data_IF_909477073803
#
_entry.id   IF_909477073803
#
_cell.length_a   1.000
_cell.length_b   1.000
_cell.length_c   1.000
_cell.angle_alpha   90.00
_cell.angle_beta   90.00
_cell.angle_gamma   90.00
#
_symmetry.space_group_name_H-M   'P 1'
#
loop_
_entity.id
_entity.type
_entity.pdbx_description
1 polymer ?
#
# COMPACT_ATOMS: atom_id res chain seq x y z
N UNK A 1 53.01 -40.31 16.70
CA UNK A 1 51.79 -39.62 17.05
C UNK A 1 52.40 -38.07 17.27
N UNK A 2 52.37 -37.32 16.43
CA UNK A 2 52.13 -35.52 16.60
C UNK A 2 50.82 -34.68 16.61
N UNK A 3 50.58 -34.26 17.98
CA UNK A 3 49.49 -33.44 18.48
C UNK A 3 49.47 -32.01 17.39
N UNK A 4 48.49 -31.77 16.45
CA UNK A 4 48.41 -30.39 15.72
C UNK A 4 47.49 -29.70 16.62
N UNK A 5 47.80 -28.81 17.62
CA UNK A 5 47.59 -27.80 18.11
C UNK A 5 46.99 -26.76 16.79
N UNK A 6 45.29 -26.58 16.78
CA UNK A 6 44.84 -25.56 15.80
C UNK A 6 44.66 -24.49 16.75
N UNK A 7 44.95 -23.51 16.20
CA UNK A 7 44.77 -22.12 17.22
C UNK A 7 44.02 -21.56 16.50
N UNK A 8 42.40 -21.78 16.69
CA UNK A 8 41.58 -21.10 16.52
C UNK A 8 41.82 -19.10 16.90
N UNK A 9 42.27 -18.36 16.00
CA UNK A 9 42.50 -16.85 16.26
C UNK A 9 41.13 -16.63 16.09
N UNK A 10 40.37 -16.02 17.21
CA UNK A 10 39.31 -15.33 17.37
C UNK A 10 39.29 -14.48 16.73
N UNK A 11 39.35 -14.05 15.26
CA UNK A 11 39.10 -12.10 14.85
C UNK A 11 37.54 -12.29 15.69
N UNK A 12 37.83 -11.18 17.09
CA UNK A 12 36.84 -10.44 17.18
C UNK A 12 36.46 -9.09 16.17
N UNK A 13 36.08 -9.35 15.22
CA UNK A 13 35.56 -7.71 14.25
C UNK A 13 34.74 -7.23 15.26
N UNK A 14 35.57 -6.52 16.04
CA UNK A 14 34.98 -5.10 16.81
C UNK A 14 33.87 -4.26 15.98
N UNK A 15 32.68 -4.93 15.48
CA UNK A 15 31.88 -4.05 14.67
C UNK A 15 32.14 -2.87 15.14
N UNK A 16 32.77 -1.80 14.93
CA UNK A 16 32.80 -0.15 15.12
C UNK A 16 31.38 0.47 15.18
N UNK A 17 30.24 -0.27 16.10
CA UNK A 17 28.80 0.46 15.58
C UNK A 17 29.69 1.91 16.04
N UNK A 18 29.56 2.64 14.52
CA UNK A 18 29.51 4.00 14.43
C UNK A 18 28.11 4.59 15.87
N UNK A 19 28.70 5.20 16.39
CA UNK A 19 28.02 6.02 17.22
C UNK A 19 27.04 6.93 16.46
N UNK A 20 25.96 6.69 16.07
CA UNK A 20 25.43 7.55 14.87
C UNK A 20 25.80 9.01 15.81
N UNK A 21 26.06 9.83 15.66
CA UNK A 21 26.07 11.32 16.58
C UNK A 21 25.01 12.11 15.84
N UNK A 22 23.55 11.58 15.90
CA UNK A 22 22.45 12.24 15.61
C UNK A 22 22.31 13.35 16.58
N UNK A 23 21.70 14.43 15.39
CA UNK A 23 21.14 15.50 16.88
C UNK A 23 20.05 15.38 16.73
N UNK A 24 19.58 15.67 17.96
CA UNK A 24 18.09 15.98 18.18
C UNK A 24 17.66 17.54 18.51
N UNK A 25 17.09 17.91 17.98
CA UNK A 25 16.17 19.18 18.32
C UNK A 25 14.94 19.37 18.22
N UNK A 26 14.57 20.06 19.12
CA UNK A 26 13.05 19.59 20.06
C UNK A 26 12.27 20.80 19.22
N UNK A 27 10.98 21.02 18.87
CA UNK A 27 10.36 22.50 19.04
C UNK A 27 9.91 23.30 19.82
N UNK A 28 10.96 24.53 19.90
CA UNK A 28 10.50 25.42 20.54
C UNK A 28 9.74 26.58 20.29
N UNK A 29 9.45 26.75 18.85
CA UNK A 29 8.82 27.62 17.95
C UNK A 29 7.48 27.96 18.53
N UNK A 30 7.15 28.99 18.26
CA UNK A 30 6.11 30.16 17.90
C UNK A 30 4.73 29.09 16.61
N UNK A 31 3.90 29.34 16.48
CA UNK A 31 2.90 29.04 15.64
C UNK A 31 3.34 28.32 13.88
N UNK A 32 4.26 29.20 14.11
CA UNK A 32 4.26 29.35 12.36
C UNK A 32 6.16 29.19 12.40
N UNK A 33 7.06 28.12 11.15
CA UNK A 33 8.84 28.08 11.55
C UNK A 33 8.54 27.35 10.46
N UNK A 34 10.03 27.60 9.99
CA UNK A 34 11.06 26.64 8.93
C UNK A 34 11.62 26.28 9.57
N UNK A 35 11.84 24.86 9.22
CA UNK A 35 12.82 23.81 9.32
C UNK A 35 14.13 24.08 9.60
N UNK A 36 14.63 25.22 8.86
CA UNK A 36 16.05 25.96 8.86
C UNK A 36 15.77 26.71 9.96
N UNK A 37 14.42 27.17 10.56
CA UNK A 37 14.81 28.55 11.82
C UNK A 37 15.54 27.98 12.64
N UNK A 38 16.81 28.38 13.16
CA UNK A 38 17.35 28.46 14.55
C UNK A 38 16.73 28.60 15.35
N UNK A 39 15.63 29.53 15.74
CA UNK A 39 15.44 29.85 16.74
C UNK A 39 13.74 29.50 17.07
N UNK A 40 13.75 27.79 16.05
CA UNK A 40 12.34 27.20 16.43
C UNK A 40 12.88 26.46 16.82
N UNK A 41 14.26 25.84 17.39
CA UNK A 41 14.87 24.27 17.90
C UNK A 41 15.22 25.06 18.89
N UNK A 42 15.50 23.62 20.05
CA UNK A 42 16.49 23.85 21.22
C UNK A 42 17.03 22.54 21.13
N UNK A 43 18.54 22.07 21.36
CA UNK A 43 18.72 21.28 21.88
C UNK A 43 18.48 20.32 23.30
N UNK A 44 17.66 20.83 24.05
CA UNK A 44 17.33 20.70 24.82
C UNK A 44 15.75 19.95 25.19
N UNK A 45 15.25 19.12 25.39
CA UNK A 45 13.71 18.58 25.53
C UNK A 45 13.00 19.50 26.19
N UNK A 46 13.40 19.62 27.60
CA UNK A 46 12.23 20.39 28.34
C UNK A 46 12.92 22.37 28.26
N UNK A 47 13.51 22.23 27.42
CA UNK A 47 13.90 23.68 27.48
C UNK A 47 13.42 24.47 26.46
N UNK A 48 12.91 25.25 26.44
CA UNK A 48 12.41 26.98 25.63
C UNK A 48 13.44 27.41 25.64
N UNK A 49 15.06 27.51 26.58
CA UNK A 49 16.17 28.64 26.69
C UNK A 49 17.23 28.16 26.44
N UNK A 50 17.43 27.13 25.82
CA UNK A 50 18.28 26.98 24.37
C UNK A 50 18.09 26.68 22.95
N UNK A 51 18.25 28.04 22.35
CA UNK A 51 18.04 27.77 21.19
C UNK A 51 19.34 27.30 20.59
N UNK A 52 19.12 26.31 19.29
CA UNK A 52 20.05 25.74 19.02
C UNK A 52 20.83 27.02 17.89
N UNK A 53 21.87 26.90 18.12
CA UNK A 53 22.75 27.68 17.37
C UNK A 53 23.93 27.16 16.49
N UNK A 54 23.45 26.01 15.87
CA UNK A 54 24.04 24.73 15.01
C UNK A 54 23.16 24.97 13.61
N UNK A 55 23.53 24.96 12.74
CA UNK A 55 22.30 24.71 11.46
C UNK A 55 21.88 23.54 10.96
N UNK A 56 20.78 22.80 11.46
CA UNK A 56 20.26 21.17 10.97
C UNK A 56 21.13 20.68 9.40
N UNK A 57 21.34 19.48 9.87
CA UNK A 57 22.09 18.77 8.70
C UNK A 57 21.27 17.65 8.49
N UNK A 58 22.01 16.83 8.04
CA UNK A 58 21.81 15.44 7.43
C UNK A 58 21.60 14.43 8.47
N UNK A 59 22.46 14.71 9.56
CA UNK A 59 22.14 14.06 11.20
C UNK A 59 21.37 14.21 12.10
N UNK A 60 20.30 15.34 11.36
CA UNK A 60 19.41 15.80 12.39
C UNK A 60 18.22 15.46 12.51
N UNK A 61 17.82 14.97 13.43
CA UNK A 61 16.34 14.38 14.03
C UNK A 61 15.62 15.62 14.49
N UNK A 62 14.42 15.83 13.94
CA UNK A 62 13.64 16.75 14.66
C UNK A 62 12.24 15.83 15.21
N UNK A 63 12.50 16.80 16.63
CA UNK A 63 11.60 15.96 17.55
C UNK A 63 9.93 17.47 18.02
N UNK A 64 8.76 17.14 17.64
CA UNK A 64 8.13 17.58 17.51
C UNK A 64 6.73 17.29 18.93
N UNK A 65 7.84 17.55 19.76
CA UNK A 65 6.64 16.78 21.21
C UNK A 65 5.93 17.57 21.95
N UNK A 66 5.88 18.77 21.84
CA UNK A 66 4.97 20.02 22.44
C UNK A 66 3.94 20.91 21.43
N UNK A 67 2.86 21.37 21.48
CA UNK A 67 2.43 22.36 21.17
C UNK A 67 2.83 23.51 21.12
N UNK A 68 2.84 24.52 20.83
CA UNK A 68 2.98 25.93 20.60
C UNK A 68 2.48 26.31 22.03
N UNK A 69 3.52 27.35 23.12
CA UNK A 69 2.54 27.47 24.55
C UNK A 69 1.19 28.41 23.91
N UNK A 70 0.18 28.45 24.23
CA UNK A 70 -0.83 29.29 24.13
C UNK A 70 -0.85 30.70 24.46
N UNK A 71 -0.33 31.59 23.48
CA UNK A 71 -0.44 32.76 23.64
C UNK A 71 -1.84 33.01 24.67
N UNK A 72 -2.06 33.94 25.56
CA UNK A 72 -3.24 33.80 26.73
C UNK A 72 -4.64 34.60 25.48
N UNK A 73 -5.38 33.33 25.36
CA UNK A 73 -6.13 32.89 24.80
C UNK A 73 -6.93 32.83 22.69
N UNK A 74 -5.40 31.98 22.55
CA UNK A 74 -5.31 31.04 21.27
C UNK A 74 -5.05 30.11 21.92
N UNK A 75 -6.63 28.77 22.02
CA UNK A 75 -5.80 27.61 22.26
C UNK A 75 -5.12 26.82 21.01
N UNK A 76 -4.17 26.47 21.72
CA UNK A 76 -3.27 25.12 20.72
C UNK A 76 -3.30 25.42 19.90
N UNK A 77 -3.01 25.64 18.63
CA UNK A 77 -2.47 26.26 17.40
C UNK A 77 -1.64 25.04 16.80
N UNK A 78 -1.77 24.06 16.27
CA UNK A 78 -0.95 22.78 15.75
C UNK A 78 0.71 23.70 15.22
N UNK A 79 1.75 23.00 15.52
CA UNK A 79 3.06 23.64 14.89
C UNK A 79 3.10 23.73 13.88
N UNK A 80 3.48 24.58 13.13
CA UNK A 80 3.35 24.91 11.90
C UNK A 80 5.01 24.78 11.25
N UNK A 81 5.13 24.01 10.47
CA UNK A 81 6.84 23.38 10.05
C UNK A 81 6.53 23.64 8.49
N UNK A 82 7.19 24.84 8.16
CA UNK A 82 7.44 24.82 6.53
C UNK A 82 9.08 24.34 6.09
N UNK A 83 8.99 23.36 4.68
CA UNK A 83 9.77 22.92 4.20
C UNK A 83 10.09 23.28 2.99
N UNK A 84 11.12 23.99 2.29
CA UNK A 84 11.62 24.35 1.66
C UNK A 84 13.31 24.67 0.83
N UNK A 85 13.54 23.06 1.07
CA UNK A 85 15.01 22.88 1.05
C UNK A 85 15.46 21.73 0.57
N UNK A 86 16.27 22.08 -0.33
CA UNK A 86 16.64 20.51 -1.01
C UNK A 86 17.90 19.59 0.14
N UNK A 87 18.43 20.74 1.00
CA UNK A 87 19.04 19.62 2.18
C UNK A 87 17.90 18.02 2.22
N UNK A 88 18.83 17.12 3.03
CA UNK A 88 18.41 16.15 3.57
C UNK A 88 18.47 16.32 5.04
N UNK A 89 17.40 15.61 6.09
CA UNK A 89 17.65 15.52 7.33
C UNK A 89 17.76 14.19 7.68
N UNK A 90 17.79 13.78 9.44
CA UNK A 90 17.96 12.03 9.43
C UNK A 90 16.69 11.84 9.29
N UNK A 91 15.60 12.40 10.60
CA UNK A 91 13.82 12.04 10.87
C UNK A 91 13.05 13.01 11.04
N UNK A 92 11.89 12.99 10.93
CA UNK A 92 11.04 14.04 11.64
C UNK A 92 10.34 12.95 12.69
N UNK A 93 10.36 13.39 13.68
CA UNK A 93 9.35 12.91 14.83
C UNK A 93 8.44 13.51 15.91
N UNK A 94 6.61 13.67 15.59
CA UNK A 94 5.78 14.22 16.06
C UNK A 94 5.25 13.12 17.10
N UNK A 95 4.62 13.78 17.99
CA UNK A 95 4.23 13.35 19.35
C UNK A 95 2.50 14.17 19.52
N UNK A 96 2.72 14.96 18.81
CA UNK A 96 1.64 16.06 18.94
C UNK A 96 1.04 16.30 17.23
N UNK A 97 -0.03 17.01 17.58
CA UNK A 97 -1.01 17.76 16.28
C UNK A 97 0.21 18.94 15.43
N UNK A 98 0.46 18.44 14.39
CA UNK A 98 1.49 19.07 13.62
C UNK A 98 1.14 19.27 12.40
N UNK A 99 0.96 20.45 11.84
CA UNK A 99 0.80 21.03 10.46
C UNK A 99 2.08 21.09 9.82
N UNK A 100 2.34 20.18 8.56
CA UNK A 100 3.61 20.05 7.64
C UNK A 100 3.30 20.69 6.41
N UNK A 101 4.09 21.99 6.39
CA UNK A 101 3.93 22.15 4.78
C UNK A 101 4.93 22.24 4.45
N UNK A 102 4.87 21.29 3.40
CA UNK A 102 6.17 21.13 2.01
C UNK A 102 6.02 22.33 0.90
N UNK A 103 7.09 23.10 0.72
CA UNK A 103 6.40 24.04 -0.23
C UNK A 103 6.93 23.65 -1.84
N UNK A 104 8.34 23.18 -1.84
CA UNK A 104 8.98 22.69 -2.89
C UNK A 104 9.02 21.52 -2.74
N UNK A 105 10.27 20.62 -1.86
CA UNK A 105 10.92 19.77 -1.47
C UNK A 105 11.52 19.67 0.26
N UNK A 106 11.10 18.11 0.55
CA UNK A 106 11.37 17.85 1.88
C UNK A 106 12.11 16.68 2.02
N UNK A 107 13.57 16.55 2.67
CA UNK A 107 14.02 14.80 2.47
C UNK A 107 14.13 14.64 3.64
N UNK A 108 13.95 13.12 3.96
CA UNK A 108 14.87 12.55 5.22
C UNK A 108 15.22 11.47 5.19
N UNK A 109 16.55 11.09 5.46
CA UNK A 109 17.27 9.99 4.85
C UNK A 109 16.87 8.75 6.00
N UNK A 110 15.95 9.14 6.81
CA UNK A 110 15.74 7.81 7.81
C UNK A 110 13.99 7.99 7.67
N UNK A 111 13.54 7.81 8.53
CA UNK A 111 11.82 7.67 8.97
C UNK A 111 11.12 9.12 9.21
N UNK A 112 10.01 8.87 8.88
CA UNK A 112 8.98 10.51 8.95
C UNK A 112 7.96 9.34 9.74
N UNK A 113 7.62 10.20 11.56
CA UNK A 113 6.94 9.33 12.52
C UNK A 113 6.15 10.39 12.85
N UNK A 114 5.01 10.14 12.79
CA UNK A 114 4.04 11.05 13.16
C UNK A 114 2.53 10.56 14.11
N UNK A 115 3.30 10.69 14.94
CA UNK A 115 2.00 9.89 16.66
C UNK A 115 1.71 10.46 17.07
N UNK A 116 0.45 10.57 17.71
CA UNK A 116 -0.21 11.13 18.34
C UNK A 116 -0.14 10.55 19.67
N UNK A 117 -0.55 11.05 20.61
CA UNK A 117 -0.68 10.52 22.30
C UNK A 117 -2.17 10.97 21.86
N UNK A 118 -2.51 9.20 22.50
CA UNK A 118 -4.46 9.09 22.75
C UNK A 118 -5.55 9.87 23.24
N UNK A 119 -4.38 10.72 24.67
CA UNK A 119 -5.35 12.01 25.36
C UNK A 119 -5.26 12.95 24.99
N UNK A 120 -4.37 13.28 23.62
CA UNK A 120 -4.74 15.07 23.08
C UNK A 120 -5.68 14.93 22.26
N UNK A 121 -6.88 15.75 22.88
CA UNK A 121 -7.86 16.24 22.59
C UNK A 121 -7.98 18.00 22.32
N UNK A 122 -8.02 18.47 21.28
CA UNK A 122 -8.50 19.88 20.92
C UNK A 122 -9.89 19.90 20.99
N UNK A 123 -10.82 20.97 22.03
CA UNK A 123 -11.97 20.69 21.26
C UNK A 123 -12.81 19.74 20.51
N UNK A 124 -12.52 18.99 20.81
CA UNK A 124 -13.20 17.91 19.88
C UNK A 124 -13.21 17.43 18.92
N UNK A 125 -11.96 18.24 18.54
CA UNK A 125 -11.68 18.25 17.14
C UNK A 125 -10.15 18.07 16.73
N UNK A 126 -9.75 17.23 16.83
CA UNK A 126 -7.85 17.21 16.50
C UNK A 126 -7.78 16.64 14.85
N UNK A 127 -7.31 17.58 14.13
CA UNK A 127 -6.71 17.18 13.05
C UNK A 127 -5.13 17.37 12.50
N UNK A 128 -4.59 15.52 12.67
CA UNK A 128 -3.32 16.27 11.94
C UNK A 128 -3.23 16.62 10.54
N UNK A 129 -2.42 17.44 10.23
CA UNK A 129 -2.17 17.52 8.81
C UNK A 129 -0.90 17.79 8.44
N UNK A 130 -0.69 16.55 7.40
CA UNK A 130 0.32 17.06 6.60
C UNK A 130 0.05 18.03 5.44
N UNK A 131 0.38 18.90 5.39
CA UNK A 131 0.03 19.78 4.26
C UNK A 131 1.26 20.43 3.27
N UNK A 132 0.38 19.68 2.20
CA UNK A 132 0.87 19.88 1.18
C UNK A 132 0.82 21.50 0.30
N UNK A 133 1.59 22.52 1.01
CA UNK A 133 0.46 23.57 0.77
C UNK A 133 1.86 24.06 -0.64
N UNK A 134 1.46 24.75 -1.23
CA UNK A 134 2.29 25.96 -2.37
C UNK A 134 1.32 27.32 -2.67
N UNK A 135 1.45 27.90 -1.47
CA UNK A 135 0.19 29.40 -1.28
C UNK A 135 0.23 30.19 -2.83
N UNK A 136 0.90 29.97 -3.98
CA UNK A 136 1.27 30.90 -4.89
C UNK A 136 1.35 30.86 -6.37
N UNK A 137 1.69 29.26 -6.61
CA UNK A 137 1.79 28.98 -7.96
C UNK A 137 0.98 27.79 -8.62
N UNK A 138 0.64 27.83 -10.13
CA UNK A 138 -0.25 26.79 -10.70
C UNK A 138 0.74 25.40 -10.89
N UNK A 139 2.08 25.39 -10.49
CA UNK A 139 2.97 24.73 -11.49
C UNK A 139 3.83 24.14 -10.65
N UNK A 140 3.89 23.96 -9.15
CA UNK A 140 5.55 23.71 -8.54
C UNK A 140 4.41 22.25 -8.00
N UNK A 141 5.61 20.67 -8.66
CA UNK A 141 5.74 19.95 -7.81
C UNK A 141 6.52 19.79 -6.97
N UNK A 142 5.08 19.41 -5.55
CA UNK A 142 5.36 19.14 -4.38
C UNK A 142 6.57 17.57 -4.35
N UNK A 143 7.25 17.78 -3.40
CA UNK A 143 8.10 16.64 -3.62
C UNK A 143 8.04 15.87 -1.70
N UNK A 144 7.74 15.01 -1.12
CA UNK A 144 8.15 14.26 0.31
C UNK A 144 9.04 13.36 -0.41
N UNK A 145 10.37 12.98 0.19
CA UNK A 145 11.14 11.80 0.07
C UNK A 145 11.37 11.23 1.57
N UNK A 146 11.21 9.94 1.79
CA UNK A 146 11.73 9.66 2.95
C UNK A 146 11.81 8.12 2.86
N UNK A 147 13.41 8.37 3.35
CA UNK A 147 14.67 6.97 2.81
C UNK A 147 13.79 5.68 3.88
N UNK A 148 13.09 5.96 4.67
CA UNK A 148 12.95 4.72 5.46
C UNK A 148 11.51 4.56 5.95
N UNK A 149 10.80 4.35 6.93
CA UNK A 149 9.58 4.44 7.19
C UNK A 149 8.44 5.64 7.23
N UNK A 150 7.45 5.66 6.46
CA UNK A 150 6.60 6.80 7.07
C UNK A 150 5.50 6.05 7.83
N UNK A 151 5.49 6.59 8.90
CA UNK A 151 4.82 6.11 10.26
C UNK A 151 3.31 7.51 10.44
N UNK A 152 2.23 6.89 10.23
CA UNK A 152 1.17 7.90 10.48
C UNK A 152 -0.01 7.12 11.11
N UNK A 153 0.23 7.53 12.86
CA UNK A 153 -1.04 7.30 13.55
C UNK A 153 -2.20 7.88 13.36
N UNK A 154 -3.56 7.30 13.56
CA UNK A 154 -4.62 7.68 12.72
C UNK A 154 -5.20 7.38 14.59
N UNK A 155 -6.42 7.84 14.83
CA UNK A 155 -7.27 7.63 16.30
C UNK A 155 -8.64 8.00 15.49
N UNK A 156 -9.44 7.65 16.84
CA UNK A 156 -11.15 7.68 15.92
C UNK A 156 -11.31 9.48 16.02
N UNK A 157 -10.29 10.33 16.65
CA UNK A 157 -10.34 12.07 16.39
C UNK A 157 -9.34 12.39 15.46
N UNK A 158 -8.59 11.37 14.48
CA UNK A 158 -7.22 12.55 14.49
C UNK A 158 -7.33 11.82 13.03
N UNK A 159 -6.98 12.34 11.86
CA UNK A 159 -7.12 12.42 10.43
C UNK A 159 -5.74 12.92 9.78
N UNK A 160 -4.80 11.88 9.22
CA UNK A 160 -3.77 12.58 8.62
C UNK A 160 -4.38 13.31 7.50
N UNK A 161 -4.39 14.81 7.04
CA UNK A 161 -4.74 15.24 5.57
C UNK A 161 -3.81 15.63 4.52
N UNK A 162 -3.93 14.71 3.74
CA UNK A 162 -3.27 15.52 2.38
C UNK A 162 -3.73 16.52 1.45
N UNK A 163 -4.07 17.90 1.95
CA UNK A 163 -4.24 18.85 1.17
C UNK A 163 -3.58 19.29 0.40
N UNK A 164 -3.80 19.08 -1.31
CA UNK A 164 -3.09 19.93 -2.37
C UNK A 164 -3.85 21.10 -2.66
N UNK A 165 -2.85 22.13 -3.24
CA UNK A 165 -3.38 23.63 -3.47
C UNK A 165 -3.34 23.54 -4.91
N UNK A 166 -4.63 23.65 -5.56
CA UNK A 166 -4.73 24.24 -6.97
C UNK A 166 -4.67 23.59 -8.32
N UNK A 167 -4.94 22.11 -7.78
CA UNK A 167 -4.91 20.94 -9.36
C UNK A 167 -3.31 20.74 -9.59
N UNK A 168 -2.50 20.71 -8.64
CA UNK A 168 -1.37 20.34 -8.72
C UNK A 168 -0.78 18.87 -8.83
N UNK A 169 0.14 18.11 -9.13
CA UNK A 169 0.66 16.87 -9.19
C UNK A 169 1.45 16.86 -8.02
N UNK A 170 1.22 16.10 -6.77
CA UNK A 170 2.35 15.99 -5.67
C UNK A 170 2.71 14.44 -5.64
N UNK A 171 4.20 14.22 -5.66
CA UNK A 171 4.46 13.17 -5.64
C UNK A 171 5.12 12.95 -3.97
N UNK A 172 5.30 11.98 -3.18
CA UNK A 172 5.44 11.13 -2.00
C UNK A 172 6.29 10.15 -2.51
N UNK A 173 7.71 10.35 -2.11
CA UNK A 173 8.51 8.62 -2.36
C UNK A 173 8.86 8.47 -0.68
N UNK A 174 8.40 6.81 -0.36
CA UNK A 174 8.76 6.44 0.54
C UNK A 174 9.74 4.74 0.46
N UNK A 175 11.03 5.29 0.61
CA UNK A 175 11.93 4.07 0.46
C UNK A 175 11.34 2.75 1.28
N UNK A 176 10.89 3.08 2.38
CA UNK A 176 10.49 2.09 3.36
C UNK A 176 8.73 1.57 2.93
N UNK A 177 8.10 1.70 4.03
CA UNK A 177 6.70 1.44 3.68
C UNK A 177 5.98 2.68 4.61
N UNK A 178 4.72 3.06 3.86
CA UNK A 178 3.63 4.19 4.34
C UNK A 178 2.78 2.91 5.00
N UNK A 179 3.11 3.34 6.58
CA UNK A 179 2.10 2.85 7.49
C UNK A 179 1.32 3.13 8.48
N UNK A 180 0.17 2.78 8.24
CA UNK A 180 -1.01 3.21 9.29
C UNK A 180 -1.51 2.73 10.49
N UNK A 181 -0.81 3.64 11.61
CA UNK A 181 -1.36 2.49 12.98
C UNK A 181 -2.51 3.23 13.58
N UNK A 182 -3.49 2.48 13.79
CA UNK A 182 -4.63 2.78 14.78
C UNK A 182 -4.43 2.73 15.45
N UNK A 183 -4.82 3.42 16.59
CA UNK A 183 -4.73 3.98 17.72
C UNK A 183 -6.34 4.03 18.81
N UNK A 184 -6.84 2.99 19.57
CA UNK A 184 -7.89 3.01 19.76
C UNK A 184 -9.01 1.98 19.03
N UNK A 185 -10.10 1.19 19.58
CA UNK A 185 -10.88 0.23 19.33
C UNK A 185 -11.60 0.59 17.47
N UNK A 186 -11.24 0.21 16.82
CA UNK A 186 -11.60 0.32 15.52
C UNK A 186 -13.25 -0.08 15.61
N UNK A 187 -14.03 0.86 15.51
CA UNK A 187 -15.57 0.90 15.33
C UNK A 187 -15.49 1.17 13.85
N UNK A 188 -16.38 0.31 13.06
CA UNK A 188 -16.16 0.51 11.88
C UNK A 188 -16.84 1.03 11.30
N UNK A 189 -16.73 2.36 10.54
CA UNK A 189 -17.10 3.55 10.17
C UNK A 189 -16.63 4.97 11.21
N UNK A 190 -15.82 4.90 12.02
CA UNK A 190 -15.22 6.11 12.81
C UNK A 190 -13.65 6.14 12.66
N UNK A 191 -13.21 5.89 11.59
CA UNK A 191 -11.56 5.45 11.08
C UNK A 191 -11.19 6.96 10.55
N UNK A 192 -10.13 7.20 10.81
CA UNK A 192 -9.05 8.06 10.34
C UNK A 192 -8.74 8.03 8.64
N UNK A 193 -8.49 9.16 8.10
CA UNK A 193 -8.57 9.02 7.11
C UNK A 193 -7.28 9.75 6.41
N UNK A 194 -6.78 9.32 5.60
CA UNK A 194 -5.93 9.59 4.40
C UNK A 194 -6.44 9.91 3.95
N UNK A 195 -6.65 11.69 4.21
CA UNK A 195 -7.45 12.61 3.12
C UNK A 195 -6.52 13.32 2.22
N UNK A 196 -6.94 12.69 0.59
CA UNK A 196 -6.49 13.51 -0.23
C UNK A 196 -7.57 14.70 -0.54
N UNK A 197 -7.23 16.10 -0.43
CA UNK A 197 -8.07 16.76 -0.69
C UNK A 197 -7.30 18.04 -1.83
N UNK A 198 -8.29 18.17 -2.55
CA UNK A 198 -8.38 19.45 -3.48
C UNK A 198 -9.18 20.42 -2.74
N UNK A 199 -8.55 21.41 -2.38
CA UNK A 199 -9.85 22.57 -1.66
C UNK A 199 -9.97 23.71 -2.36
N UNK A 200 -9.75 23.59 -3.90
CA UNK A 200 -9.76 25.06 -5.09
C UNK A 200 -9.68 24.58 -6.44
N UNK A 201 -10.12 23.84 -6.92
CA UNK A 201 -9.76 23.33 -8.32
C UNK A 201 -11.16 22.90 -8.58
N UNK A 202 -11.36 23.31 -9.82
CA UNK A 202 -12.53 22.41 -10.59
C UNK A 202 -11.62 21.31 -11.53
N UNK A 203 -10.03 20.95 -11.48
CA UNK A 203 -9.13 20.71 -12.51
C UNK A 203 -8.77 19.61 -11.43
N UNK A 204 -8.89 18.48 -11.51
CA UNK A 204 -8.27 17.76 -10.90
C UNK A 204 -6.90 17.42 -10.53
N UNK A 205 -6.34 16.90 -9.33
CA UNK A 205 -5.31 16.48 -8.53
C UNK A 205 -4.44 15.47 -8.93
N UNK A 206 -3.35 15.47 -9.29
CA UNK A 206 -2.87 14.30 -9.17
C UNK A 206 -2.04 13.84 -8.10
N UNK A 207 -2.08 12.46 -7.15
CA UNK A 207 -1.60 12.21 -5.82
C UNK A 207 -0.29 11.02 -6.77
N UNK A 208 0.98 11.22 -6.74
CA UNK A 208 1.72 9.60 -6.80
C UNK A 208 2.44 9.25 -5.74
N UNK A 209 2.26 8.10 -4.77
CA UNK A 209 2.93 7.65 -3.90
C UNK A 209 4.06 6.41 -4.39
N UNK A 210 5.43 6.82 -4.47
CA UNK A 210 6.21 5.86 -4.67
C UNK A 210 6.25 5.21 -3.29
N UNK A 211 6.24 3.86 -3.08
CA UNK A 211 6.53 3.13 -1.64
C UNK A 211 6.86 1.92 -2.02
N UNK A 212 7.85 1.35 -1.37
CA UNK A 212 8.99 0.29 -0.22
C UNK A 212 7.54 -0.61 -0.02
N UNK A 213 6.06 -0.12 0.29
CA UNK A 213 5.00 -1.01 0.84
C UNK A 213 4.49 -0.01 1.53
N UNK A 214 2.86 -0.93 1.28
CA UNK A 214 1.40 -0.05 2.77
C UNK A 214 1.05 -0.94 3.34
N UNK A 215 0.87 -0.55 4.55
CA UNK A 215 0.62 -1.15 5.82
C UNK A 215 -0.38 -0.77 6.60
N UNK A 216 -1.51 -1.20 7.39
CA UNK A 216 -2.32 -0.83 7.90
C UNK A 216 -2.26 -2.02 9.35
N UNK A 217 -2.36 -1.39 11.01
CA UNK A 217 -2.92 -2.19 12.07
C UNK A 217 -4.28 -2.37 11.74
N UNK A 218 -5.28 -2.30 10.99
CA UNK A 218 -6.42 -2.76 10.62
C UNK A 218 -7.25 -1.84 9.90
N UNK A 219 -8.60 -2.37 9.85
CA UNK A 219 -9.58 -2.08 8.92
C UNK A 219 -9.76 -0.79 8.92
N UNK A 220 -9.86 -0.14 10.14
CA UNK A 220 -10.00 1.47 10.01
C UNK A 220 -9.31 2.39 9.24
N UNK A 221 -8.44 2.01 8.26
CA UNK A 221 -7.75 3.07 7.83
C UNK A 221 -8.92 3.50 6.50
N UNK A 222 -9.41 4.59 6.27
CA UNK A 222 -10.31 5.39 5.24
C UNK A 222 -9.44 6.67 4.86
N UNK A 223 -9.21 5.85 3.67
CA UNK A 223 -9.00 6.53 2.29
C UNK A 223 -9.88 7.53 1.70
N UNK A 224 -9.44 8.84 1.40
CA UNK A 224 -10.84 9.78 0.78
C UNK A 224 -10.02 10.34 -0.35
N UNK A 225 -10.79 11.10 -0.74
CA UNK A 225 -10.53 11.88 -2.05
C UNK A 225 -12.05 12.64 -1.88
N UNK A 226 -11.13 13.80 -2.75
CA UNK A 226 -12.23 14.80 -3.52
C UNK A 226 -12.07 15.30 -4.47
N UNK A 227 -12.73 15.74 -5.30
CA UNK A 227 -13.31 16.75 -6.80
C UNK A 227 -11.68 16.17 -7.97
N UNK A 228 -12.08 15.00 -7.89
CA UNK A 228 -11.42 14.22 -9.40
C UNK A 228 -10.18 14.17 -9.49
N UNK A 229 -9.61 13.57 -7.58
CA UNK A 229 -8.13 13.31 -7.36
C UNK A 229 -7.54 11.41 -8.29
N UNK A 230 -6.74 11.93 -8.90
CA UNK A 230 -6.03 10.95 -9.36
C UNK A 230 -5.01 10.26 -8.61
N UNK A 231 -4.99 9.25 -7.95
CA UNK A 231 -3.94 8.99 -6.84
C UNK A 231 -3.28 7.42 -7.59
N UNK A 232 -2.32 7.51 -7.92
CA UNK A 232 -1.35 6.84 -8.01
C UNK A 232 -0.65 5.70 -7.02
N UNK A 233 -0.12 4.60 -6.65
CA UNK A 233 0.44 4.03 -6.10
C UNK A 233 1.32 2.62 -6.87
N UNK A 234 2.51 3.21 -6.74
CA UNK A 234 3.37 2.19 -7.34
C UNK A 234 4.18 1.91 -6.02
N UNK A 235 3.88 0.69 -5.92
CA UNK A 235 5.09 -0.37 -5.13
C UNK A 235 6.58 -1.00 -6.12
N UNK A 236 7.25 -0.42 -5.69
CA UNK A 236 8.72 -0.57 -6.36
C UNK A 236 10.33 -0.60 -5.13
N UNK A 237 11.24 -1.47 -5.15
CA UNK A 237 11.72 -1.33 -5.01
C UNK A 237 12.62 0.14 -3.86
N UNK A 238 13.48 0.33 -3.15
CA UNK A 238 14.12 1.21 -2.66
C UNK A 238 15.44 1.27 -3.34
N UNK A 239 16.12 2.46 -3.11
CA UNK A 239 17.52 2.69 -4.14
C UNK A 239 18.62 1.17 -3.58
N UNK A 240 18.34 0.75 -2.66
CA UNK A 240 19.43 -0.26 -1.87
C UNK A 240 18.68 -1.51 -2.51
N UNK A 241 17.80 -1.73 -3.68
CA UNK A 241 16.92 -2.86 -4.25
C UNK A 241 16.10 -3.18 -3.17
N UNK A 242 15.95 -2.90 -1.94
CA UNK A 242 15.08 -3.60 -0.95
C UNK A 242 13.80 -3.29 -0.94
N UNK A 243 12.87 -4.62 -0.60
CA UNK A 243 11.38 -4.14 -1.10
C UNK A 243 10.84 -4.58 0.38
N UNK A 244 10.00 -3.55 0.69
CA UNK A 244 9.30 -3.88 2.38
C UNK A 244 8.05 -4.89 2.48
N UNK A 245 6.84 -4.24 1.09
CA UNK A 245 5.76 -4.86 1.00
C UNK A 245 4.87 -4.45 2.40
N UNK A 246 4.19 -5.06 2.46
CA UNK A 246 3.00 -4.93 3.68
C UNK A 246 1.39 -5.26 3.38
N UNK A 247 0.70 -5.72 4.70
CA UNK A 247 -0.79 -6.00 4.19
C UNK A 247 -1.28 -4.42 4.58
N UNK A 248 -1.97 -4.07 3.99
CA UNK A 248 -2.94 -3.07 3.89
C UNK A 248 -4.78 -3.73 3.57
N UNK A 249 -5.58 -2.71 5.33
CA UNK A 249 -7.21 -2.83 5.17
C UNK A 249 -7.72 -2.16 5.43
N UNK A 250 -8.17 -1.02 4.29
CA UNK A 250 -9.27 -0.31 4.06
C UNK A 250 -10.29 0.21 3.65
N UNK A 251 -10.81 1.31 3.81
CA UNK A 251 -11.67 1.96 3.25
C UNK A 251 -11.27 2.52 2.00
N UNK A 252 -11.78 3.05 0.57
CA UNK A 252 -11.67 3.95 0.06
C UNK A 252 -12.96 4.66 -0.55
N UNK A 253 -13.02 6.19 -0.24
CA UNK A 253 -14.32 6.78 -0.49
C UNK A 253 -13.95 8.07 -1.50
N UNK A 254 -14.89 8.47 -2.22
CA UNK A 254 -15.09 9.90 -2.51
C UNK A 254 -15.66 10.35 -1.51
N UNK A 255 -15.73 12.05 -2.23
CA UNK A 255 -17.27 12.73 -1.18
C UNK A 255 -17.88 12.94 -2.87
N UNK A 256 -19.39 13.40 -2.47
CA UNK A 256 -20.44 12.92 -3.23
C UNK A 256 -20.75 13.64 -4.68
N UNK A 257 -19.72 14.33 -5.10
CA UNK A 257 -19.52 15.16 -6.29
C UNK A 257 -18.87 15.07 -6.91
N UNK A 258 -17.64 14.23 -6.82
CA UNK A 258 -16.39 13.93 -7.62
C UNK A 258 -16.31 12.37 -8.28
N UNK A 259 -15.72 12.22 -8.70
CA UNK A 259 -14.81 10.96 -9.56
C UNK A 259 -13.28 10.66 -9.32
N UNK A 260 -13.06 10.43 -7.90
CA UNK A 260 -11.50 10.10 -7.85
C UNK A 260 -11.44 8.70 -7.84
N UNK A 261 -9.99 8.92 -8.37
CA UNK A 261 -9.47 7.11 -8.82
C UNK A 261 -8.27 6.91 -8.15
N UNK A 262 -7.99 5.50 -8.08
CA UNK A 262 -7.13 5.23 -7.19
C UNK A 262 -6.59 4.35 -8.87
N UNK A 263 -5.38 3.91 -8.47
CA UNK A 263 -4.61 2.95 -9.26
C UNK A 263 -3.55 2.62 -8.62
N UNK A 264 -3.26 1.18 -8.74
CA UNK A 264 -2.03 0.56 -8.35
C UNK A 264 -1.42 0.02 -8.99
N UNK A 265 -0.02 0.14 -9.10
CA UNK A 265 1.03 -0.51 -9.58
C UNK A 265 2.33 -1.38 -8.68
N UNK A 266 2.13 -2.71 -9.15
CA UNK A 266 3.27 -3.42 -8.70
C UNK A 266 4.54 -3.87 -9.91
N UNK A 267 5.47 -3.36 -8.91
CA UNK A 267 6.68 -3.39 -9.83
C UNK A 267 7.98 -4.14 -8.97
N UNK A 268 7.96 -4.09 -7.37
CA UNK A 268 8.89 -4.48 -6.69
C UNK A 268 8.92 -5.67 -6.80
N UNK A 269 9.89 -6.53 -5.64
CA UNK A 269 10.29 -7.82 -6.04
C UNK A 269 9.50 -8.88 -4.68
N UNK A 270 8.64 -7.99 -3.68
CA UNK A 270 7.99 -8.56 -2.76
C UNK A 270 7.14 -8.84 -3.19
N UNK A 271 6.06 -8.94 -1.93
CA UNK A 271 5.05 -9.35 -2.02
C UNK A 271 3.90 -7.81 -1.05
N UNK A 272 3.05 -7.45 -2.15
CA UNK A 272 1.91 -6.13 -1.31
C UNK A 272 0.58 -6.96 -1.07
N UNK A 273 0.09 -6.68 -0.43
CA UNK A 273 -1.57 -7.37 -0.60
C UNK A 273 -2.38 -5.75 0.09
N UNK A 274 -3.24 -5.49 -0.44
CA UNK A 274 -4.01 -4.64 -0.16
C UNK A 274 -5.56 -5.08 -0.64
N UNK A 275 -6.48 -4.87 1.15
CA UNK A 275 -8.08 -5.48 0.73
C UNK A 275 -8.65 -4.00 0.82
N UNK A 276 -9.54 -3.57 0.03
CA UNK A 276 -10.26 -2.66 -0.13
C UNK A 276 -12.04 -2.74 0.16
N UNK A 277 -12.53 -2.24 1.04
CA UNK A 277 -13.92 -2.52 1.65
C UNK A 277 -14.61 -1.14 1.15
N UNK A 278 -15.88 -1.55 0.75
CA UNK A 278 -16.53 -0.14 0.61
C UNK A 278 -17.07 0.41 1.71
N UNK A 279 -17.43 2.17 1.91
CA UNK A 279 -17.80 2.96 2.37
C UNK A 279 -19.26 2.21 3.27
N UNK A 280 -19.10 2.27 4.17
CA UNK A 280 -20.78 1.81 5.28
C UNK A 280 -21.37 3.02 4.74
N UNK A 281 -22.65 2.40 4.33
CA UNK A 281 -23.30 4.31 4.20
C UNK A 281 -23.36 4.39 5.79
N UNK A 282 -23.69 6.06 5.70
CA UNK A 282 -23.71 6.63 7.23
C UNK A 282 -22.20 7.06 7.82
N UNK A 283 -21.44 5.97 7.55
CA UNK A 283 -19.97 6.48 8.12
C UNK A 283 -19.17 7.56 8.21
N UNK A 284 -19.65 9.01 9.05
CA UNK A 284 -19.26 10.36 9.48
C UNK A 284 -17.84 10.08 9.19
N UNK A 285 -16.88 10.44 9.00
CA UNK A 285 -15.62 10.86 9.04
C UNK A 285 -15.58 11.88 10.39
N UNK A 286 -15.18 11.78 11.21
CA UNK A 286 -15.22 13.25 12.31
C UNK A 286 -14.94 14.30 11.65
N UNK A 287 -15.34 14.63 10.54
CA UNK A 287 -14.82 16.20 9.73
C UNK A 287 -16.28 16.73 9.27
N UNK A 288 -16.19 17.91 9.99
CA UNK A 288 -17.70 18.43 9.82
C UNK A 288 -17.98 18.87 8.38
N UNK A 289 -19.08 18.96 7.73
CA UNK A 289 -19.39 19.26 6.59
C UNK A 289 -19.53 18.63 5.37
N UNK A 290 -19.17 16.66 5.48
CA UNK A 290 -19.12 15.79 4.51
C UNK A 290 -20.55 15.91 4.16
N UNK A 291 -20.48 15.73 2.91
CA UNK A 291 -21.76 15.29 2.19
C UNK A 291 -21.46 14.03 1.90
N UNK A 292 -22.80 13.18 1.64
CA UNK A 292 -22.83 11.75 1.19
C UNK A 292 -21.55 10.93 0.67
N UNK A 293 -21.13 9.87 1.13
CA UNK A 293 -20.02 9.32 0.39
C UNK A 293 -20.44 8.56 -0.70
N UNK A 294 -19.44 8.71 -1.87
CA UNK A 294 -19.76 7.55 -3.27
C UNK A 294 -17.69 6.93 -2.82
N UNK A 295 -17.89 5.29 -3.29
CA UNK A 295 -16.90 5.08 -3.32
C UNK A 295 -16.11 5.28 -4.36
N UNK A 296 -14.50 5.42 -4.21
CA UNK A 296 -13.63 5.75 -4.83
C UNK A 296 -13.52 4.36 -6.20
N UNK A 297 -13.19 4.89 -7.42
CA UNK A 297 -13.38 4.23 -8.45
C UNK A 297 -11.75 3.33 -8.33
N UNK A 298 -11.63 2.68 -8.67
CA UNK A 298 -10.06 1.54 -9.21
C UNK A 298 -10.09 2.09 -10.58
N UNK A 299 -8.92 2.43 -10.87
CA UNK A 299 -8.60 2.73 -12.20
C UNK A 299 -8.08 1.38 -12.63
N UNK A 300 -7.03 1.39 -12.39
CA UNK A 300 -5.72 0.65 -13.57
C UNK A 300 -4.91 -0.23 -12.36
N UNK A 301 -4.99 -1.37 -12.31
CA UNK A 301 -4.12 -2.02 -11.73
C UNK A 301 -3.21 -2.92 -12.31
N UNK A 302 -1.59 -2.35 -12.42
CA UNK A 302 -0.91 -2.94 -13.56
C UNK A 302 0.57 -3.82 -12.41
N UNK A 303 0.23 -5.23 -12.83
CA UNK A 303 1.66 -5.92 -12.23
C UNK A 303 2.60 -6.48 -12.82
N UNK A 304 4.02 -6.15 -13.03
CA UNK A 304 4.85 -6.23 -13.79
C UNK A 304 5.77 -7.60 -12.56
N UNK A 305 6.10 -6.85 -11.83
CA UNK A 305 6.80 -7.99 -11.06
C UNK A 305 6.26 -8.01 -9.80
N UNK A 306 7.14 -9.08 -8.78
CA UNK A 306 6.60 -10.01 -7.56
C UNK A 306 5.20 -9.92 -7.40
N UNK A 307 4.59 -10.14 -6.26
CA UNK A 307 3.47 -10.64 -5.88
C UNK A 307 2.28 -9.66 -4.95
N UNK A 308 1.58 -9.31 -6.10
CA UNK A 308 0.24 -8.21 -5.52
C UNK A 308 -0.98 -9.15 -5.25
N UNK A 309 -1.63 -9.26 -4.35
CA UNK A 309 -2.62 -9.50 -3.70
C UNK A 309 -3.82 -8.25 -3.49
N UNK A 310 -4.59 -8.50 -4.01
CA UNK A 310 -5.63 -7.14 -4.60
C UNK A 310 -7.18 -8.31 -3.71
N UNK A 311 -7.65 -7.91 -2.68
CA UNK A 311 -9.08 -8.17 -1.99
C UNK A 311 -9.77 -6.47 -2.46
N UNK A 312 -11.10 -6.61 -3.40
CA UNK A 312 -11.45 -5.26 -3.59
C UNK A 312 -13.23 -5.65 -3.73
N UNK A 313 -14.23 -5.12 -2.82
CA UNK A 313 -15.50 -4.80 -2.82
C UNK A 313 -16.08 -3.95 -3.83
N UNK A 314 -14.99 -3.33 -4.58
CA UNK A 314 -15.07 -1.93 -5.47
C UNK A 314 -14.95 -2.44 -6.79
N UNK A 315 -15.95 -2.37 -7.70
CA UNK A 315 -15.53 -2.33 -9.22
C UNK A 315 -14.03 -1.80 -9.51
N UNK A 316 -13.30 -2.45 -10.58
CA UNK A 316 -11.63 -2.19 -11.44
C UNK A 316 -12.04 -1.99 -12.48
N UNK A 317 -11.38 -1.27 -13.12
CA UNK A 317 -11.42 -0.95 -14.71
C UNK A 317 -10.75 -1.21 -15.33
N UNK A 318 -10.30 -1.34 -15.07
CA UNK A 318 -8.73 -2.44 -15.66
C UNK A 318 -7.58 -2.97 -15.06
N UNK A 319 -7.31 -4.34 -14.89
CA UNK A 319 -6.41 -5.05 -14.61
C UNK A 319 -5.27 -5.68 -15.76
N UNK A 320 -4.06 -5.39 -15.54
CA UNK A 320 -3.07 -5.98 -16.21
C UNK A 320 -2.10 -6.48 -15.48
N UNK A 321 -1.84 -8.09 -16.30
CA UNK A 321 -0.71 -8.70 -15.70
C UNK A 321 0.44 -9.03 -16.61
N UNK A 322 1.58 -8.26 -16.63
CA UNK A 322 2.29 -8.24 -17.80
C UNK A 322 3.87 -8.79 -17.09
N UNK A 323 3.75 -9.66 -16.06
CA UNK A 323 4.59 -9.99 -15.37
C UNK A 323 4.60 -10.46 -13.72
N UNK A 324 5.34 -10.84 -12.77
CA UNK A 324 4.88 -10.82 -11.60
C UNK A 324 3.73 -12.07 -11.05
N UNK A 325 3.27 -12.17 -10.08
CA UNK A 325 2.20 -12.87 -9.71
C UNK A 325 0.80 -11.72 -9.01
N UNK A 326 -0.31 -12.26 -9.33
CA UNK A 326 -1.77 -11.44 -9.15
C UNK A 326 -2.26 -12.41 -8.59
N UNK A 327 -2.82 -12.38 -7.47
CA UNK A 327 -3.72 -12.72 -6.65
C UNK A 327 -5.07 -11.52 -6.50
N UNK A 328 -5.83 -11.76 -7.64
CA UNK A 328 -7.24 -11.35 -7.47
C UNK A 328 -8.56 -11.32 -6.65
N UNK A 329 -9.20 -10.93 -5.75
CA UNK A 329 -10.24 -11.48 -5.09
C UNK A 329 -11.47 -10.05 -5.50
N UNK A 330 -12.17 -10.65 -6.31
CA UNK A 330 -13.42 -9.33 -5.69
C UNK A 330 -14.61 -9.79 -6.05
N UNK A 331 -15.63 -8.97 -5.55
CA UNK A 331 -17.15 -9.02 -5.59
C UNK A 331 -17.65 -8.28 -7.06
N UNK A 332 -17.29 -7.50 -7.26
CA UNK A 332 -17.68 -6.53 -8.60
C UNK A 332 -17.07 -7.20 -9.66
N UNK A 333 -17.51 -6.45 -10.62
CA UNK A 333 -16.95 -6.47 -12.34
C UNK A 333 -15.55 -5.95 -12.11
N UNK A 334 -14.06 -6.59 -13.50
CA UNK A 334 -13.58 -6.03 -13.63
C UNK A 334 -13.99 -5.30 -15.09
N UNK A 335 -13.56 -4.32 -15.74
CA UNK A 335 -13.97 -4.20 -16.95
C UNK A 335 -12.94 -4.39 -18.02
N UNK A 336 -11.80 -4.12 -17.93
CA UNK A 336 -10.70 -5.19 -18.93
C UNK A 336 -9.62 -5.61 -17.91
N UNK A 337 -9.90 -7.47 -18.24
CA UNK A 337 -8.54 -8.00 -17.98
C UNK A 337 -7.66 -8.33 -18.86
N UNK A 338 -6.73 -7.77 -18.62
CA UNK A 338 -5.45 -8.02 -19.82
C UNK A 338 -4.41 -9.11 -18.90
N UNK A 339 -3.96 -10.30 -19.91
CA UNK A 339 -2.69 -11.45 -19.55
C UNK A 339 -1.85 -11.05 -20.16
N UNK A 340 -0.72 -10.57 -20.06
CA UNK A 340 0.55 -10.51 -21.00
C UNK A 340 1.53 -11.23 -20.39
N UNK A 341 1.30 -12.15 -19.29
CA UNK A 341 2.60 -12.73 -18.84
C UNK A 341 2.45 -12.82 -17.48
N UNK A 342 3.38 -13.83 -16.71
CA UNK A 342 3.76 -13.95 -15.46
C UNK A 342 2.60 -15.50 -14.43
N UNK A 343 2.07 -14.43 -13.58
CA UNK A 343 1.22 -15.33 -12.51
C UNK A 343 -0.26 -14.89 -12.17
N UNK A 344 -1.22 -15.77 -12.60
CA UNK A 344 -2.44 -15.65 -11.77
C UNK A 344 -2.84 -16.77 -10.73
N UNK A 345 -2.68 -16.25 -9.71
CA UNK A 345 -3.21 -17.27 -8.42
C UNK A 345 -4.62 -16.97 -8.31
N UNK A 346 -5.18 -18.43 -8.67
CA UNK A 346 -6.95 -17.91 -8.64
C UNK A 346 -7.06 -18.16 -7.10
N UNK A 347 -7.97 -17.25 -6.89
CA UNK A 347 -8.86 -16.00 -5.95
C UNK A 347 -10.24 -16.65 -5.93
N UNK A 348 -11.16 -16.87 -6.99
CA UNK A 348 -12.63 -17.02 -7.71
C UNK A 348 -12.64 -16.42 -8.65
N UNK A 349 -13.80 -17.06 -9.17
CA UNK A 349 -14.27 -16.54 -10.37
C UNK A 349 -14.14 -15.29 -11.05
N UNK A 350 -12.76 -14.46 -11.79
CA UNK A 350 -12.87 -13.33 -12.15
C UNK A 350 -14.28 -12.58 -13.25
N UNK A 351 -15.01 -12.10 -13.07
CA UNK A 351 -16.04 -11.39 -13.94
C UNK A 351 -15.61 -10.13 -14.53
N UNK A 352 -15.27 -10.03 -15.77
CA UNK A 352 -14.52 -9.01 -16.83
C UNK A 352 -15.84 -8.99 -18.03
N UNK A 353 -15.51 -7.83 -18.19
CA UNK A 353 -16.33 -7.07 -19.33
C UNK A 353 -15.50 -7.38 -20.39
N UNK A 354 -14.45 -7.11 -20.62
CA UNK A 354 -13.81 -8.19 -21.61
C UNK A 354 -12.11 -8.51 -21.12
N UNK A 355 -12.09 -9.87 -21.61
CA UNK A 355 -10.84 -10.51 -21.61
C UNK A 355 -9.92 -10.66 -22.80
N UNK A 356 -8.55 -10.06 -22.35
CA UNK A 356 -7.19 -10.14 -23.24
C UNK A 356 -6.54 -10.79 -23.17
N UNK A 357 -5.67 -11.64 -23.57
CA UNK A 357 -4.67 -12.61 -23.48
C UNK A 357 -3.96 -12.54 -24.71
N UNK A 358 -2.75 -12.08 -24.65
CA UNK A 358 -1.69 -11.90 -25.52
C UNK A 358 -0.01 -12.34 -24.76
N UNK A 359 -0.34 -12.89 -24.19
CA UNK A 359 1.40 -13.67 -23.70
C UNK A 359 1.87 -14.19 -24.72
N UNK A 360 3.21 -13.93 -24.93
CA UNK A 360 4.21 -14.02 -25.59
C UNK A 360 4.94 -15.42 -25.14
N UNK A 361 4.97 -15.84 -23.62
CA UNK A 361 5.36 -17.04 -22.91
C UNK A 361 4.10 -17.60 -21.98
N UNK A 362 3.66 -18.73 -21.72
CA UNK A 362 3.23 -19.50 -20.73
C UNK A 362 2.89 -18.95 -19.98
N UNK A 363 1.58 -18.41 -19.29
CA UNK A 363 0.85 -17.77 -18.04
C UNK A 363 0.91 -18.95 -17.08
N UNK A 364 1.15 -18.90 -16.25
CA UNK A 364 0.68 -19.69 -15.09
C UNK A 364 -0.46 -19.24 -14.14
N UNK A 365 -1.08 -19.85 -13.90
CA UNK A 365 -2.46 -20.30 -13.09
C UNK A 365 -2.35 -21.13 -11.67
N UNK A 366 -2.46 -20.65 -10.73
CA UNK A 366 -2.36 -21.22 -9.12
C UNK A 366 -3.23 -21.66 -8.98
N UNK A 367 -3.15 -22.93 -8.70
CA UNK A 367 -5.16 -22.99 -7.40
C UNK A 367 -4.35 -23.75 -6.03
N UNK A 368 -5.24 -23.27 -5.16
CA UNK A 368 -4.83 -24.32 -4.01
C UNK A 368 -5.33 -25.50 -4.11
N UNK A 369 -5.40 -26.55 -3.10
CA UNK A 369 -5.60 -27.49 -2.81
C UNK A 369 -7.47 -27.69 -3.12
N UNK A 370 -8.03 -26.64 -2.15
CA UNK A 370 -9.00 -26.60 -2.21
C UNK A 370 -10.03 -26.38 -3.74
N UNK A 371 -9.74 -25.54 -4.22
CA UNK A 371 -9.93 -25.14 -5.60
C UNK A 371 -10.24 -26.10 -6.17
N UNK A 372 -8.85 -27.41 -5.86
CA UNK A 372 -8.85 -28.51 -7.36
C UNK A 372 -9.98 -29.47 -6.53
N UNK A 373 -10.61 -29.86 -5.78
CA UNK A 373 -11.86 -30.58 -5.50
C UNK A 373 -12.74 -30.60 -6.35
N UNK A 374 -13.12 -29.32 -7.10
CA UNK A 374 -14.43 -29.04 -7.90
C UNK A 374 -13.75 -29.75 -9.52
N UNK A 375 -14.59 -30.43 -9.80
CA UNK A 375 -14.06 -31.33 -11.84
C UNK A 375 -13.95 -30.05 -12.16
N UNK A 376 -15.16 -28.35 -12.57
CA UNK A 376 -14.19 -27.54 -13.65
C UNK A 376 -14.69 -26.29 -12.89
N UNK A 377 -13.27 -25.40 -12.71
CA UNK A 377 -13.34 -24.64 -12.67
C UNK A 377 -13.13 -23.41 -13.39
N UNK A 378 -14.72 -22.64 -13.21
CA UNK A 378 -14.25 -21.06 -14.16
C UNK A 378 -13.44 -19.80 -13.79
N UNK A 379 -12.20 -19.78 -14.42
CA UNK A 379 -11.05 -18.55 -13.57
C UNK A 379 -11.62 -17.28 -14.21
N UNK A 380 -12.40 -17.10 -15.71
CA UNK A 380 -12.62 -15.95 -16.09
C UNK A 380 -14.19 -16.11 -16.55
N UNK A 381 -15.09 -15.41 -16.34
CA UNK A 381 -16.35 -14.92 -16.79
C UNK A 381 -16.11 -13.91 -17.65
N UNK A 382 -16.60 -13.95 -18.83
CA UNK A 382 -16.36 -12.37 -19.70
C UNK A 382 -17.30 -12.19 -20.64
N UNK A 383 -17.77 -11.30 -20.97
CA UNK A 383 -18.77 -10.31 -21.90
C UNK A 383 -18.21 -10.26 -23.35
N UNK A 384 -16.92 -10.40 -23.43
CA UNK A 384 -15.80 -9.62 -24.82
C UNK A 384 -14.71 -10.22 -24.74
N UNK A 385 -14.39 -10.86 -25.89
CA UNK A 385 -13.13 -11.77 -25.85
C UNK A 385 -12.88 -10.60 -27.20
N UNK A 386 -11.27 -10.03 -27.16
CA UNK A 386 -10.64 -9.01 -27.44
C UNK A 386 -10.04 -9.65 -28.37
N UNK A 387 -9.49 -10.90 -28.54
CA UNK A 387 -8.45 -11.71 -29.46
C UNK A 387 -8.85 -13.09 -29.11
N UNK A 388 -8.36 -14.15 -30.33
CA UNK A 388 -8.30 -15.43 -29.81
C UNK A 388 -6.93 -16.31 -29.69
N UNK A 389 -7.20 -16.79 -28.60
CA UNK A 389 -5.85 -17.69 -28.25
C UNK A 389 -6.22 -19.09 -27.91
N UNK A 390 -5.21 -19.81 -28.23
CA UNK A 390 -5.09 -20.90 -27.90
C UNK A 390 -5.13 -21.13 -26.22
N UNK A 391 -6.36 -21.56 -25.39
CA UNK A 391 -5.95 -21.71 -23.62
C UNK A 391 -5.02 -22.63 -23.36
N UNK A 392 -4.82 -23.54 -24.32
CA UNK A 392 -3.88 -24.66 -23.58
C UNK A 392 -2.62 -24.24 -23.78
N UNK A 393 -1.74 -24.16 -25.08
CA UNK A 393 -0.81 -23.33 -24.92
C UNK A 393 -0.36 -22.44 -24.15
N UNK A 394 -1.31 -21.31 -24.09
CA UNK A 394 -0.63 -19.66 -23.19
C UNK A 394 -0.98 -20.04 -21.83
N UNK A 395 -1.63 -21.13 -21.53
CA UNK A 395 -1.62 -21.21 -19.90
C UNK A 395 -1.37 -22.37 -19.54
N UNK A 396 -1.05 -22.47 -18.38
CA UNK A 396 -0.80 -24.02 -17.58
C UNK A 396 -0.61 -23.84 -16.02
N UNK A 397 -1.36 -24.99 -15.98
CA UNK A 397 -1.86 -25.37 -14.01
C UNK A 397 -0.66 -25.27 -13.33
N UNK A 398 -1.04 -24.75 -12.42
CA UNK A 398 -0.38 -25.79 -11.16
C UNK A 398 -0.57 -25.68 -9.80
N UNK A 399 -0.30 -26.58 -9.04
CA UNK A 399 -0.66 -26.29 -7.68
C UNK A 399 -0.21 -25.42 -6.48
N UNK A 400 -0.36 -25.12 -5.40
CA UNK A 400 0.16 -24.26 -4.45
C UNK A 400 1.30 -24.54 -4.06
N UNK A 401 2.10 -25.77 -4.58
CA UNK A 401 3.29 -25.94 -4.28
C UNK A 401 4.55 -26.12 -5.61
N UNK A 402 3.80 -25.64 -6.74
CA UNK A 402 4.46 -24.86 -7.50
C UNK A 402 5.03 -26.45 -8.77
N UNK A 403 4.26 -27.58 -8.27
CA UNK A 403 3.40 -28.74 -9.03
C UNK A 403 2.80 -28.50 -9.98
N UNK A 404 3.33 -28.54 -11.43
CA UNK A 404 2.36 -28.28 -12.96
C UNK A 404 0.97 -29.71 -12.56
N UNK A 405 0.08 -29.30 -13.22
CA UNK A 405 -0.85 -29.76 -12.82
C UNK A 405 -1.62 -30.29 -14.40
N UNK A 406 -2.05 -31.66 -14.61
CA UNK A 406 -2.79 -32.08 -15.64
C UNK A 406 -4.18 -31.59 -15.84
N UNK A 407 -4.79 -31.63 -16.90
CA UNK A 407 -5.94 -31.42 -17.27
C UNK A 407 -5.80 -30.25 -18.24
N UNK A 408 -6.66 -29.42 -18.57
CA UNK A 408 -6.88 -28.69 -19.66
C UNK A 408 -7.81 -26.97 -19.67
N UNK A 409 -7.46 -26.08 -20.56
CA UNK A 409 -8.21 -24.87 -20.45
C UNK A 409 -9.03 -24.96 -21.53
N UNK A 410 -10.10 -24.76 -21.29
CA UNK A 410 -11.35 -25.27 -22.37
C UNK A 410 -11.55 -22.81 -22.47
N UNK A 411 -11.53 -22.83 -23.37
CA UNK A 411 -12.42 -21.60 -23.75
C UNK A 411 -13.62 -21.75 -24.55
N UNK A 412 -14.54 -21.15 -24.03
CA UNK A 412 -15.61 -21.11 -24.16
C UNK A 412 -15.98 -19.96 -24.78
N UNK A 413 -16.13 -19.55 -25.83
CA UNK A 413 -16.83 -18.06 -26.38
C UNK A 413 -15.73 -17.77 -27.60
N UNK A 414 -15.78 -17.22 -28.32
CA UNK A 414 -15.52 -16.46 -29.99
C UNK A 414 -15.16 -15.12 -29.65
N UNK A 415 -14.22 -14.42 -30.56
CA UNK A 415 -13.95 -13.18 -30.76
C UNK A 415 -15.16 -12.22 -30.80
N UNK A 416 -15.42 -11.13 -30.00
CA UNK A 416 -16.58 -10.46 -30.18
C UNK A 416 -17.70 -10.83 -29.43
N UNK A 417 -17.58 -11.94 -28.59
CA UNK A 417 -18.31 -12.44 -27.94
C UNK A 417 -18.10 -13.00 -26.42
N UNK A 418 -19.50 -13.16 -25.83
CA UNK A 418 -19.14 -13.47 -23.79
C UNK A 418 -18.61 -14.56 -23.98
N UNK A 419 -18.04 -15.17 -23.10
CA UNK A 419 -17.93 -16.93 -22.56
C UNK A 419 -17.30 -17.11 -21.51
N UNK A 420 -16.38 -18.14 -21.12
CA UNK A 420 -15.72 -18.50 -19.81
C UNK A 420 -14.19 -19.51 -20.19
N UNK A 421 -13.20 -18.85 -19.29
CA UNK A 421 -12.13 -19.42 -19.13
C UNK A 421 -12.46 -20.73 -18.58
N UNK A 422 -12.19 -21.65 -18.85
CA UNK A 422 -12.45 -22.99 -17.82
C UNK A 422 -11.43 -23.87 -17.63
N UNK A 423 -10.36 -24.09 -16.40
CA UNK A 423 -9.62 -25.23 -16.11
C UNK A 423 -10.35 -26.51 -16.01
N UNK A 424 -10.88 -27.51 -16.68
CA UNK A 424 -11.00 -28.86 -16.45
C UNK A 424 -10.28 -29.85 -15.50
N UNK A 425 -10.40 -29.62 -14.32
CA UNK A 425 -9.63 -30.62 -13.43
C UNK A 425 -9.69 -31.78 -13.79
N UNK A 426 -8.36 -33.09 -13.85
CA UNK A 426 -8.14 -34.17 -14.68
C UNK A 426 -8.85 -34.83 -13.54
N UNK A 427 -9.95 -36.03 -13.77
CA UNK A 427 -10.73 -36.65 -12.85
C UNK A 427 -9.71 -37.48 -12.62
N UNK A 428 -10.24 -37.98 -11.06
CA UNK A 428 -8.39 -38.34 -10.19
C UNK A 428 -9.07 -39.97 -11.18
N UNK A 429 -7.45 -40.45 -11.94
CA UNK A 429 -7.44 -41.64 -12.55
C UNK A 429 -8.47 -42.64 -12.03
N UNK A 430 -9.07 -43.45 -12.72
CA UNK A 430 -9.79 -44.62 -12.72
C UNK A 430 -8.77 -45.63 -12.37
N UNK A 431 -7.48 -45.58 -13.59
CA UNK A 431 -6.70 -46.35 -13.41
C UNK A 431 -5.61 -46.05 -11.42
N UNK A 432 -6.09 -45.28 -10.88
CA UNK A 432 -5.28 -45.37 -9.88
C UNK A 432 -6.01 -46.12 -8.70
N UNK A 433 -7.07 -45.71 -8.90
CA UNK A 433 -8.54 -46.32 -8.51
C UNK A 433 -8.07 -47.92 -8.52
N UNK A 434 -7.85 -48.48 -9.79
CA UNK A 434 -8.35 -49.53 -9.99
C UNK A 434 -6.83 -50.31 -9.91
N UNK A 435 -5.87 -49.38 -10.33
CA UNK A 435 -4.33 -50.28 -9.34
C UNK A 435 -5.10 -50.42 -8.09
N UNK A 436 -5.34 -49.46 -6.92
CA UNK A 436 -5.45 -49.58 -5.71
C UNK A 436 -6.15 -50.28 -5.45
N UNK A 437 -7.25 -50.89 -6.16
CA UNK A 437 -8.34 -52.17 -6.02
C UNK A 437 -7.42 -53.43 -5.98
N UNK A 438 -6.39 -53.46 -7.50
CA UNK A 438 -5.72 -54.86 -7.77
C UNK A 438 -4.80 -54.57 -6.49
N UNK A 439 -3.88 -54.32 -6.12
CA UNK A 439 -2.82 -53.96 -5.22
C UNK A 439 -3.70 -54.26 -3.66
N UNK A 440 -4.79 -54.14 -3.36
CA UNK A 440 -5.67 -54.46 -2.77
C UNK A 440 -6.28 -56.14 -2.45
N UNK A 441 -6.86 -56.73 -4.08
CA UNK A 441 -6.90 -57.93 -4.05
C UNK A 441 -6.01 -58.86 -4.01
N UNK A 442 -4.49 -58.40 -4.25
CA UNK A 442 -3.59 -59.23 -4.49
C UNK A 442 -3.06 -59.16 -2.87
N UNK A 443 -2.85 -57.97 -2.03
CA UNK A 443 -2.96 -58.63 -0.80
C UNK A 443 -3.72 -59.21 0.32
N UNK A 444 -4.94 -59.45 -0.24
CA UNK A 444 -6.30 -60.10 0.37
C UNK A 444 -5.75 -61.68 -0.14
N UNK A 445 -5.44 -61.63 -1.62
CA UNK A 445 -5.47 -63.26 -1.85
C UNK A 445 -4.37 -63.68 -0.99
N UNK A 446 -2.96 -62.88 -1.08
CA UNK A 446 -1.51 -63.13 -0.52
C UNK A 446 -1.77 -63.84 1.16
N UNK A 447 -2.74 -63.21 1.91
CA UNK A 447 -3.00 -63.27 3.04
C UNK A 447 -3.85 -64.90 3.54
N UNK A 448 -4.44 -64.99 2.16
CA UNK A 448 -5.52 -66.31 2.18
C UNK A 448 -4.78 -67.15 2.17
N UNK A 449 -3.23 -67.66 1.97
CA UNK A 449 -2.24 -68.66 1.53
C UNK A 449 -0.95 -68.67 2.57
N UNK A 450 -1.51 -67.96 3.66
CA UNK A 450 -0.41 -67.94 4.13
C UNK A 450 -1.40 -67.98 5.95
#
# INVERSE_FOLDING_TARGET
MKRISFTIAMFCAASLFAQDNYKNYYWIGQYEGTMTALTSWSEDESGYDNPVTVAPDENTIFNVNKNNKPTQGQLSNPARLQGNTTKAFRSLISTVNTEIHVLNTMNFTGDYISRVDSDYMYDGKSVKQLRFANDNSASTFNFLNVGGDMILSTSKYHATRVSFVKGNTMQMDVAGALKFEYIGEASAGGGHAFDMRDNNSSTGSNFLANLGGLSSSGKGVLMTASKNVVADFVFQNSADGTFKGGDFKGVFADFSTSSSTVNFKMNGDGRQSVSIYKAANGASIGISGVAEKSDMQIGNVNVTKGEFILNSELAINTVSLDGGSLKLTTSEKVGTLSIGGGELVYGGTIFADTLSVSAADAVKVVFSSKDLASHDIIVVDFEYLSADFDANSTLIAFDENGNELGGEFILNGSVGEGGTLVYSVPEPCVTAALLGMIALATAIARRKKS
#
